data_IF_765498629597
#
_entry.id   IF_765498629597
#
_cell.length_a   1.000
_cell.length_b   1.000
_cell.length_c   1.000
_cell.angle_alpha   90.00
_cell.angle_beta   90.00
_cell.angle_gamma   90.00
#
_symmetry.space_group_name_H-M   'P 1'
#
loop_
_entity.id
_entity.type
_entity.pdbx_description
1 polymer ?
#
# COMPACT_ATOMS: atom_id res chain seq x y z
N UNK A 1 19.51 -18.38 6.85
CA UNK A 1 18.51 -19.61 5.89
C UNK A 1 18.37 -18.60 4.58
N UNK A 2 18.83 -18.69 3.60
CA UNK A 2 18.72 -19.00 2.58
C UNK A 2 17.49 -19.95 2.01
N UNK A 3 17.29 -19.41 0.78
CA UNK A 3 16.21 -20.43 -0.12
C UNK A 3 16.74 -21.73 -0.43
N UNK A 4 18.05 -21.86 -0.91
CA UNK A 4 18.63 -23.55 -0.60
C UNK A 4 18.89 -24.49 0.37
N UNK A 5 18.56 -23.30 1.72
CA UNK A 5 19.22 -24.13 3.03
C UNK A 5 17.62 -24.80 3.05
N UNK A 6 16.37 -24.05 3.17
CA UNK A 6 14.85 -24.24 3.29
C UNK A 6 14.92 -25.14 2.85
N UNK A 7 14.64 -25.36 1.22
CA UNK A 7 14.81 -27.01 -0.07
C UNK A 7 15.10 -28.03 0.54
N UNK A 8 16.50 -27.86 0.66
CA UNK A 8 17.19 -28.83 1.41
C UNK A 8 16.75 -30.01 2.74
N UNK A 9 16.36 -28.58 3.96
CA UNK A 9 15.83 -29.32 4.89
C UNK A 9 14.30 -29.66 4.50
N UNK A 10 13.41 -28.89 4.09
CA UNK A 10 12.21 -29.53 3.66
C UNK A 10 12.17 -30.80 2.95
N UNK A 11 13.11 -30.95 1.59
CA UNK A 11 14.09 -32.31 1.49
C UNK A 11 13.97 -33.58 2.58
N UNK A 12 14.77 -33.10 3.27
CA UNK A 12 14.94 -34.37 4.66
C UNK A 12 14.13 -34.72 5.42
N UNK A 13 13.17 -33.30 5.59
CA UNK A 13 12.11 -33.67 6.79
C UNK A 13 10.91 -34.70 6.18
N UNK A 14 10.75 -34.36 4.75
CA UNK A 14 9.68 -35.54 3.64
C UNK A 14 10.48 -36.61 3.35
N UNK A 15 11.50 -37.16 4.18
CA UNK A 15 12.60 -38.72 3.74
C UNK A 15 13.10 -38.36 1.99
N UNK A 16 12.85 -37.65 1.33
CA UNK A 16 13.27 -37.34 0.18
C UNK A 16 14.48 -37.13 -0.61
N UNK A 17 14.89 -38.43 -1.55
CA UNK A 17 16.31 -38.21 -2.42
C UNK A 17 16.20 -36.67 -2.87
N UNK A 18 17.73 -35.98 -3.44
CA UNK A 18 17.58 -35.32 -4.66
C UNK A 18 17.49 -35.65 -5.65
N UNK A 19 17.24 -37.11 -6.01
CA UNK A 19 17.19 -37.87 -7.53
C UNK A 19 15.31 -37.83 -7.81
N UNK A 20 14.53 -38.01 -6.49
CA UNK A 20 13.41 -38.07 -6.27
C UNK A 20 12.69 -36.65 -7.04
N UNK A 21 13.22 -35.60 -5.83
CA UNK A 21 13.00 -34.30 -6.71
C UNK A 21 13.22 -34.15 -7.60
N UNK A 22 14.28 -34.36 -8.39
CA UNK A 22 14.83 -34.17 -9.93
C UNK A 22 13.86 -34.89 -10.88
N UNK A 23 13.44 -36.07 -10.64
CA UNK A 23 12.73 -37.06 -11.14
C UNK A 23 11.21 -36.03 -11.53
N UNK A 24 10.74 -35.83 -10.26
CA UNK A 24 9.55 -35.10 -10.04
C UNK A 24 9.12 -33.87 -11.16
N UNK A 25 10.41 -33.17 -11.39
CA UNK A 25 10.89 -31.92 -11.44
C UNK A 25 11.06 -31.70 -13.03
N UNK A 26 11.44 -33.27 -13.31
CA UNK A 26 12.14 -33.41 -15.01
C UNK A 26 13.54 -32.19 -15.31
N UNK A 27 13.68 -32.48 -14.34
CA UNK A 27 15.53 -31.81 -13.85
C UNK A 27 16.83 -32.96 -13.95
N UNK A 28 17.73 -32.53 -14.10
CA UNK A 28 18.92 -33.19 -13.80
C UNK A 28 19.52 -33.11 -12.48
N UNK A 29 19.90 -34.01 -11.30
CA UNK A 29 20.51 -34.36 -10.20
C UNK A 29 21.52 -32.83 -9.84
N UNK A 30 21.80 -32.73 -11.14
CA UNK A 30 23.14 -31.61 -10.51
C UNK A 30 22.20 -30.19 -10.68
N UNK A 31 21.25 -30.13 -11.21
CA UNK A 31 20.57 -28.40 -11.07
C UNK A 31 19.53 -28.65 -9.59
N UNK A 32 19.32 -29.72 -9.04
CA UNK A 32 18.75 -29.56 -7.89
C UNK A 32 19.93 -29.13 -6.67
N UNK A 33 20.79 -30.17 -6.85
CA UNK A 33 21.86 -29.43 -6.14
C UNK A 33 22.52 -28.04 -6.32
N UNK A 34 22.30 -27.58 -7.48
CA UNK A 34 22.63 -26.18 -7.40
C UNK A 34 21.42 -25.27 -7.14
N UNK A 35 20.26 -25.89 -6.94
CA UNK A 35 19.10 -25.34 -5.77
C UNK A 35 19.53 -25.16 -4.54
N UNK A 36 19.97 -26.29 -4.21
CA UNK A 36 20.15 -26.69 -2.22
C UNK A 36 21.24 -25.95 -2.36
N UNK A 37 22.51 -25.49 -3.07
CA UNK A 37 24.04 -24.91 -2.72
C UNK A 37 23.77 -23.52 -2.66
N UNK A 38 22.93 -22.87 -2.79
CA UNK A 38 22.75 -21.35 -3.51
C UNK A 38 23.71 -20.75 -4.13
N UNK A 39 24.00 -21.45 -5.74
CA UNK A 39 24.84 -21.77 -6.65
C UNK A 39 24.17 -20.36 -8.08
N UNK A 40 22.84 -20.19 -7.23
CA UNK A 40 22.04 -19.80 -8.49
C UNK A 40 21.18 -18.81 -7.27
N UNK A 41 21.66 -17.40 -7.21
CA UNK A 41 21.34 -16.24 -6.74
C UNK A 41 20.03 -15.86 -6.96
N UNK A 42 19.54 -16.33 -8.11
CA UNK A 42 17.94 -16.56 -8.37
C UNK A 42 16.77 -17.96 -8.73
N UNK A 43 16.42 -18.20 -8.24
CA UNK A 43 15.39 -19.35 -8.70
C UNK A 43 14.65 -18.79 -9.79
N UNK A 44 14.69 -19.99 -11.03
CA UNK A 44 13.65 -19.58 -12.27
C UNK A 44 12.29 -19.67 -11.35
N UNK A 45 10.98 -18.61 -11.52
CA UNK A 45 10.25 -17.88 -10.79
C UNK A 45 8.96 -19.45 -11.16
N UNK A 46 9.39 -20.32 -12.77
CA UNK A 46 8.56 -21.14 -13.24
C UNK A 46 8.69 -22.52 -12.45
N UNK A 47 9.66 -22.46 -11.86
CA UNK A 47 10.22 -24.04 -11.17
C UNK A 47 9.56 -23.85 -9.41
N UNK A 48 9.59 -22.66 -9.02
CA UNK A 48 9.57 -22.52 -7.42
C UNK A 48 7.50 -22.74 -7.06
N UNK A 49 7.24 -22.71 -7.84
CA UNK A 49 5.35 -23.35 -7.66
C UNK A 49 5.95 -25.21 -7.56
N UNK A 50 6.34 -25.76 -9.00
CA UNK A 50 6.45 -26.80 -9.18
C UNK A 50 7.24 -27.71 -7.64
N UNK A 51 8.18 -26.88 -7.52
CA UNK A 51 9.13 -27.36 -6.12
C UNK A 51 8.66 -27.37 -4.98
N UNK A 52 7.72 -26.30 -4.96
CA UNK A 52 7.13 -26.20 -3.54
C UNK A 52 5.71 -27.53 -3.10
N UNK A 53 4.96 -27.86 -4.75
CA UNK A 53 4.37 -28.45 -4.46
C UNK A 53 5.03 -29.98 -4.04
N UNK A 54 6.26 -30.34 -4.68
CA UNK A 54 6.60 -31.74 -4.31
C UNK A 54 7.69 -31.75 -2.93
N UNK A 55 7.83 -30.43 -2.22
CA UNK A 55 8.13 -29.95 -0.67
C UNK A 55 7.00 -30.06 -0.23
N UNK A 56 6.40 -30.53 -0.17
CA UNK A 56 4.40 -29.88 0.31
C UNK A 56 4.57 -28.52 1.29
N UNK A 57 4.60 -27.62 0.50
CA UNK A 57 4.84 -26.21 0.98
C UNK A 57 4.55 -25.01 0.22
N UNK A 58 4.95 -23.84 0.40
CA UNK A 58 4.39 -22.78 -0.43
C UNK A 58 5.71 -22.34 -1.00
N UNK A 59 5.30 -21.45 -2.65
CA UNK A 59 6.11 -20.45 -2.35
C UNK A 59 7.40 -19.60 -1.49
N UNK A 60 5.91 -18.76 -0.87
CA UNK A 60 6.42 -17.99 -0.01
C UNK A 60 7.15 -18.78 1.06
N UNK A 61 7.02 -20.17 1.94
CA UNK A 61 7.88 -20.72 2.90
C UNK A 61 9.36 -20.95 2.49
N UNK A 62 9.63 -21.50 0.92
CA UNK A 62 10.31 -21.55 0.81
C UNK A 62 11.70 -20.49 0.23
N UNK A 63 10.61 -18.83 -0.18
CA UNK A 63 11.43 -17.55 0.10
C UNK A 63 11.47 -16.91 1.49
N UNK A 64 11.33 -17.73 2.51
CA UNK A 64 10.86 -17.02 3.42
C UNK A 64 10.62 -16.30 4.30
N UNK A 65 9.05 -16.12 3.11
CA UNK A 65 8.17 -15.08 3.77
C UNK A 65 7.23 -15.54 4.70
N UNK A 66 7.15 -17.04 5.30
CA UNK A 66 6.87 -17.48 6.18
C UNK A 66 6.69 -16.93 7.47
N UNK A 67 8.40 -16.44 7.77
CA UNK A 67 8.89 -16.46 8.91
C UNK A 67 9.49 -14.82 9.33
N UNK A 68 9.37 -13.99 7.65
CA UNK A 68 9.39 -12.83 8.34
C UNK A 68 7.72 -12.55 8.41
N UNK A 69 7.32 -11.79 9.64
CA UNK A 69 6.78 -10.62 9.92
C UNK A 69 6.11 -9.76 8.24
N UNK A 70 4.98 -10.65 8.35
CA UNK A 70 3.84 -10.15 7.53
C UNK A 70 4.08 -9.03 8.63
N UNK A 71 4.62 -7.64 7.51
CA UNK A 71 4.96 -6.50 7.98
C UNK A 71 3.43 -6.07 8.23
N UNK A 72 2.73 -6.29 9.63
CA UNK A 72 2.49 -5.74 10.60
C UNK A 72 3.17 -4.23 10.17
N UNK A 73 2.81 -3.60 9.64
CA UNK A 73 2.85 -1.86 9.63
C UNK A 73 2.56 -2.18 10.73
N UNK A 74 3.89 -1.96 11.61
CA UNK A 74 4.00 -1.51 13.15
C UNK A 74 4.29 -0.13 12.45
N UNK A 75 3.28 0.51 11.34
CA UNK A 75 2.89 1.96 11.97
C UNK A 75 3.20 2.08 13.69
N UNK A 76 4.17 2.19 13.82
CA UNK A 76 4.25 3.00 15.74
C UNK A 76 3.39 4.07 15.39
N UNK A 77 1.99 3.77 15.87
CA UNK A 77 0.81 4.59 16.07
C UNK A 77 1.42 5.22 17.20
N UNK A 78 0.86 6.60 17.50
CA UNK A 78 1.28 7.56 18.84
C UNK A 78 0.03 6.73 19.61
N UNK A 79 1.00 6.94 20.80
CA UNK A 79 -0.09 6.72 22.24
C UNK A 79 -1.34 7.06 21.77
N UNK A 80 -1.64 8.30 21.12
CA UNK A 80 -3.19 9.00 20.62
C UNK A 80 -3.85 8.33 19.50
N UNK A 81 -3.07 7.80 18.64
CA UNK A 81 -3.56 7.24 17.27
C UNK A 81 -4.53 5.56 18.13
N UNK A 82 -3.52 4.86 19.19
CA UNK A 82 -4.18 3.57 19.20
C UNK A 82 -5.49 4.00 20.40
N UNK A 83 -5.57 5.39 20.77
CA UNK A 83 -6.49 5.86 21.59
C UNK A 83 -7.65 5.85 21.21
N UNK A 84 -7.08 6.48 19.78
CA UNK A 84 -8.79 6.93 19.01
C UNK A 84 -8.74 5.32 18.20
N UNK A 85 -8.12 4.85 17.97
CA UNK A 85 -8.32 3.23 16.75
C UNK A 85 -9.52 2.53 18.29
N UNK A 86 -9.14 2.82 19.53
CA UNK A 86 -9.73 1.81 20.41
C UNK A 86 -11.48 2.41 20.43
N UNK A 87 -11.63 4.04 20.94
CA UNK A 87 -12.40 4.10 21.19
C UNK A 87 -13.66 4.35 19.81
N UNK A 88 -13.00 4.61 18.51
CA UNK A 88 -13.77 4.07 17.17
C UNK A 88 -14.58 2.70 17.28
N UNK A 89 -13.21 1.73 17.35
CA UNK A 89 -14.30 0.20 17.14
C UNK A 89 -15.37 -0.30 18.48
N UNK A 90 -15.78 0.92 19.43
CA UNK A 90 -16.57 0.55 20.18
C UNK A 90 -17.60 1.45 19.97
N UNK A 91 -17.63 1.84 18.93
CA UNK A 91 -18.91 2.67 18.43
C UNK A 91 -19.22 2.18 17.48
N UNK A 92 -21.02 2.92 17.31
CA UNK A 92 -21.89 1.87 16.53
C UNK A 92 -22.24 2.65 14.99
N UNK A 93 -23.07 2.14 14.72
CA UNK A 93 -23.44 2.38 13.23
C UNK A 93 -22.99 4.11 12.64
N UNK A 94 -24.18 4.66 13.79
CA UNK A 94 -24.41 6.61 14.26
C UNK A 94 -23.24 7.02 14.45
N UNK A 95 -22.13 6.63 15.47
CA UNK A 95 -20.79 6.95 15.98
C UNK A 95 -20.01 7.01 15.25
N UNK A 96 -19.71 6.12 14.40
CA UNK A 96 -18.98 5.68 13.48
C UNK A 96 -19.44 6.52 11.72
N UNK A 97 -20.49 6.91 11.23
CA UNK A 97 -20.40 7.89 10.97
C UNK A 97 -20.38 9.27 10.95
N UNK A 98 -20.68 9.65 12.06
CA UNK A 98 -20.61 11.00 12.72
C UNK A 98 -19.09 10.74 12.42
N UNK A 99 -18.18 10.41 12.63
CA UNK A 99 -16.66 10.42 13.04
C UNK A 99 -16.39 10.24 11.74
N UNK A 100 -16.50 9.47 10.74
CA UNK A 100 -15.96 9.31 9.47
C UNK A 100 -16.37 10.91 7.95
N UNK A 101 -17.23 10.89 8.61
CA UNK A 101 -17.78 12.41 8.45
C UNK A 101 -16.79 13.76 8.63
N UNK A 102 -17.10 13.60 9.89
CA UNK A 102 -16.12 14.52 10.50
C UNK A 102 -14.62 14.58 10.12
N UNK A 103 -13.84 13.29 10.26
CA UNK A 103 -12.53 12.90 9.46
C UNK A 103 -12.37 13.31 7.92
N UNK A 104 -13.25 12.98 7.07
CA UNK A 104 -13.59 13.23 5.79
C UNK A 104 -13.45 15.06 5.42
N UNK A 105 -14.24 15.76 5.99
CA UNK A 105 -13.98 16.96 6.19
C UNK A 105 -12.78 17.50 6.50
N UNK A 106 -12.29 17.39 7.71
CA UNK A 106 -11.05 17.95 7.49
C UNK A 106 -9.61 17.29 7.09
N UNK A 107 -10.13 16.60 6.78
CA UNK A 107 -9.16 15.58 5.48
C UNK A 107 -9.06 16.35 4.29
N UNK A 108 -10.41 16.91 3.59
CA UNK A 108 -10.43 18.04 2.59
C UNK A 108 -10.00 19.12 2.86
N UNK A 109 -10.17 19.45 4.15
CA UNK A 109 -9.75 21.08 4.52
C UNK A 109 -8.56 20.91 4.50
N UNK A 110 -7.74 20.04 5.04
CA UNK A 110 -6.31 20.19 4.77
C UNK A 110 -5.53 19.70 3.37
N UNK A 111 -6.63 18.93 2.62
CA UNK A 111 -5.78 18.39 1.52
C UNK A 111 -5.73 19.72 0.24
N UNK A 112 -7.05 20.48 0.49
CA UNK A 112 -8.27 21.28 -0.63
C UNK A 112 -7.02 22.66 -0.43
N UNK A 113 -6.65 22.57 0.75
CA UNK A 113 -5.50 24.49 0.97
C UNK A 113 -4.90 24.32 0.31
N UNK A 114 -4.07 23.44 -0.79
CA UNK A 114 -3.17 23.44 -1.81
C UNK A 114 -3.47 23.72 -2.88
N UNK A 115 -5.17 23.70 -3.49
CA UNK A 115 -5.15 24.50 -4.42
C UNK A 115 -6.24 25.91 -3.96
N UNK A 116 -5.84 26.71 -4.49
CA UNK A 116 -6.31 28.12 -4.05
C UNK A 116 -7.72 28.08 -4.47
N UNK A 117 -8.79 28.68 -3.64
CA UNK A 117 -10.08 28.36 -4.14
C UNK A 117 -10.43 29.66 -4.86
N UNK A 118 -11.24 28.87 -6.04
CA UNK A 118 -11.91 29.97 -7.30
C UNK A 118 -12.31 30.43 -7.01
N UNK A 119 -12.85 31.91 -6.15
CA UNK A 119 -13.85 32.42 -5.74
C UNK A 119 -14.82 32.59 -6.59
N UNK A 120 -16.05 32.50 -6.50
CA UNK A 120 -17.14 32.64 -7.64
C UNK A 120 -17.82 34.05 -7.91
N UNK A 121 -16.68 35.14 -7.89
CA UNK A 121 -17.10 36.06 -8.77
C UNK A 121 -16.05 36.32 -10.00
N UNK A 122 -15.69 35.22 -10.37
CA UNK A 122 -14.96 35.01 -11.77
C UNK A 122 -15.90 33.98 -12.80
N UNK A 123 -17.35 34.90 -12.94
CA UNK A 123 -18.10 34.44 -14.02
C UNK A 123 -17.48 35.06 -15.03
N UNK A 124 -16.74 34.48 -15.73
CA UNK A 124 -16.30 34.54 -17.28
C UNK A 124 -17.43 35.07 -18.32
N UNK A 125 -18.35 34.48 -17.83
CA UNK A 125 -19.65 34.33 -18.85
C UNK A 125 -20.03 36.19 -19.06
N UNK A 126 -19.49 37.36 -18.59
CA UNK A 126 -19.86 38.31 -18.39
C UNK A 126 -18.87 38.77 -18.59
N UNK A 127 -18.52 39.93 -20.03
CA UNK A 127 -17.43 40.55 -20.74
C UNK A 127 -17.75 42.20 -19.72
N UNK A 128 -17.68 42.36 -18.25
CA UNK A 128 -16.89 43.25 -17.78
C UNK A 128 -16.34 44.39 -18.78
N UNK A 129 -16.74 45.74 -19.15
CA UNK A 129 -16.31 46.36 -19.82
C UNK A 129 -15.12 47.40 -18.97
N UNK A 130 -14.15 47.92 -19.15
CA UNK A 130 -12.91 48.51 -18.48
C UNK A 130 -13.71 49.65 -17.74
N UNK A 131 -14.98 50.71 -19.14
CA UNK A 131 -15.58 51.60 -17.86
C UNK A 131 -16.59 50.98 -16.63
N UNK A 132 -17.25 49.80 -16.90
CA UNK A 132 -18.14 49.57 -15.67
C UNK A 132 -17.46 49.15 -14.58
N UNK A 133 -15.71 48.94 -14.90
CA UNK A 133 -15.30 48.96 -13.61
C UNK A 133 -14.33 50.01 -13.31
N UNK A 134 -14.38 50.90 -13.85
CA UNK A 134 -14.22 52.19 -13.58
C UNK A 134 -15.25 52.72 -12.77
N UNK A 135 -16.46 52.84 -13.46
CA UNK A 135 -17.88 53.61 -12.81
C UNK A 135 -17.77 53.37 -11.17
N UNK A 136 -17.67 51.71 -10.85
CA UNK A 136 -17.88 51.22 -9.93
C UNK A 136 -16.71 51.45 -8.72
N UNK A 137 -15.79 52.10 -9.36
CA UNK A 137 -14.48 52.56 -8.08
C UNK A 137 -14.93 53.94 -8.13
N UNK A 138 -15.07 54.73 -9.51
CA UNK A 138 -16.06 56.10 -9.27
C UNK A 138 -16.77 56.51 -8.12
N UNK A 139 -17.94 55.28 -8.02
CA UNK A 139 -18.88 55.05 -6.90
C UNK A 139 -18.75 55.01 -5.60
N UNK A 140 -17.37 54.21 -5.29
CA UNK A 140 -16.88 53.79 -4.35
C UNK A 140 -16.01 55.18 -3.57
N UNK A 141 -15.34 55.93 -4.18
CA UNK A 141 -14.67 56.98 -4.15
C UNK A 141 -14.84 58.38 -4.00
N UNK A 142 -16.55 58.92 -4.60
CA UNK A 142 -17.46 59.39 -4.26
C UNK A 142 -18.11 59.63 -2.87
N UNK A 143 -17.42 60.15 -1.93
CA UNK A 143 -17.87 60.56 -0.66
C UNK A 143 -18.91 61.41 -0.27
N UNK A 144 -19.47 61.93 -1.31
CA UNK A 144 -21.20 62.48 -1.38
C UNK A 144 -22.37 62.19 -1.42
N UNK A 145 -21.68 60.43 -1.57
CA UNK A 145 -23.31 59.50 -1.68
C UNK A 145 -23.00 58.68 -0.25
N UNK A 146 -21.97 59.12 0.80
CA UNK A 146 -22.32 58.27 1.95
C UNK A 146 -22.62 59.07 2.94
#
# INVERSE_FOLDING_TARGET
MNIGDRIKQRRKELDLSVDDIASKLGKNRATIYRYESNDIENLPITILEPLAIILETTPAHLLGLDNNKINTIKTKFSPEENTIISKYRILDTKGKHTVNTILDMEYNRCKEDQSTPLAAHDREDIKVSEQDKQHDIDIMKNDNEW
#
